data_IF_960325500891
#
_entry.id   IF_960325500891
#
_cell.length_a   1.000
_cell.length_b   1.000
_cell.length_c   1.000
_cell.angle_alpha   90.00
_cell.angle_beta   90.00
_cell.angle_gamma   90.00
#
_symmetry.space_group_name_H-M   'P 1'
#
loop_
_entity.id
_entity.type
_entity.pdbx_description
1 polymer ?
#
# COMPACT_ATOMS: atom_id res chain seq x y z
N UNK A 1 14.95 -2.86 12.12
CA UNK A 1 13.37 -2.81 12.20
C UNK A 1 13.16 -1.49 13.43
N UNK A 2 12.37 -1.09 13.21
CA UNK A 2 11.77 0.05 14.54
C UNK A 2 11.47 -0.56 15.46
N UNK A 3 10.90 0.01 16.76
CA UNK A 3 10.54 -0.71 18.22
C UNK A 3 8.61 -1.04 17.09
N UNK A 4 7.73 -1.64 17.83
CA UNK A 4 6.65 -1.55 17.64
C UNK A 4 5.96 -0.63 17.68
N UNK A 5 6.04 0.49 18.38
CA UNK A 5 4.88 1.66 18.54
C UNK A 5 5.59 2.93 17.73
N UNK A 6 6.86 2.92 17.20
CA UNK A 6 7.35 3.71 16.11
C UNK A 6 7.42 3.06 14.77
N UNK A 7 6.82 2.11 14.57
CA UNK A 7 6.63 1.71 13.04
C UNK A 7 5.69 3.21 12.32
N UNK A 8 6.74 2.87 11.05
CA UNK A 8 6.33 3.83 9.86
C UNK A 8 5.42 2.63 9.00
N UNK A 9 4.51 3.06 8.54
CA UNK A 9 3.87 2.63 7.44
C UNK A 9 3.07 3.92 6.17
N UNK A 10 3.92 3.07 4.92
CA UNK A 10 2.97 3.81 3.47
C UNK A 10 1.82 2.38 3.37
N UNK A 11 0.75 3.00 2.81
CA UNK A 11 -0.14 2.99 2.22
C UNK A 11 -0.15 2.93 0.64
N UNK A 12 0.03 2.00 -0.42
CA UNK A 12 -0.20 2.40 -1.92
C UNK A 12 -1.59 2.13 -2.57
N UNK A 13 -2.35 3.06 -2.75
CA UNK A 13 -3.87 3.39 -3.13
C UNK A 13 -4.81 3.67 -1.93
N UNK A 14 -5.70 4.59 -2.09
CA UNK A 14 -6.59 4.96 -1.08
C UNK A 14 -7.82 4.71 -1.74
N UNK A 15 -8.36 3.48 -2.52
CA UNK A 15 -9.22 2.99 -2.89
C UNK A 15 -9.98 2.50 -1.50
N UNK A 16 -10.93 1.48 -1.15
CA UNK A 16 -12.04 1.24 -0.16
C UNK A 16 -10.93 0.09 0.84
N UNK A 17 -10.16 -0.90 -0.03
CA UNK A 17 -9.02 -1.59 0.60
C UNK A 17 -7.82 -0.79 1.39
N UNK A 18 -7.15 0.15 0.47
CA UNK A 18 -5.98 0.88 1.47
C UNK A 18 -6.31 2.08 2.07
N UNK A 19 -7.20 2.71 1.90
CA UNK A 19 -7.95 3.57 2.90
C UNK A 19 -8.28 3.12 3.88
N UNK A 20 -9.45 1.95 3.92
CA UNK A 20 -9.54 1.12 5.51
C UNK A 20 -8.36 0.83 6.31
N UNK A 21 -7.45 -0.03 5.68
CA UNK A 21 -6.22 -0.28 6.40
C UNK A 21 -5.50 1.10 6.84
N UNK A 22 -5.19 2.13 5.91
CA UNK A 22 -4.57 2.86 6.22
C UNK A 22 -5.22 3.95 7.90
N UNK A 23 -6.64 3.72 7.77
CA UNK A 23 -7.41 4.44 8.98
C UNK A 23 -7.54 3.56 10.01
N UNK A 24 -7.55 1.98 10.01
CA UNK A 24 -7.05 1.57 10.90
C UNK A 24 -5.73 1.39 12.03
N UNK A 25 -4.43 1.66 11.02
CA UNK A 25 -3.49 1.47 11.36
C UNK A 25 -3.03 2.52 12.05
N UNK A 26 -3.67 3.80 11.27
CA UNK A 26 -3.03 5.34 11.92
C UNK A 26 -3.78 5.35 13.30
N UNK A 27 -4.10 4.55 13.95
CA UNK A 27 -4.70 4.76 15.35
C UNK A 27 -3.73 4.33 16.56
N UNK A 28 -2.44 3.68 15.85
CA UNK A 28 -1.83 3.35 16.62
C UNK A 28 -0.42 3.77 15.59
N UNK A 29 -0.02 3.95 14.90
CA UNK A 29 1.14 4.02 14.04
C UNK A 29 1.22 5.47 13.37
N UNK A 30 2.20 5.89 12.64
CA UNK A 30 2.38 6.89 11.87
C UNK A 30 2.16 5.94 10.58
N UNK A 31 0.91 6.73 9.64
CA UNK A 31 0.73 6.21 8.17
C UNK A 31 0.63 7.05 7.32
N UNK A 32 1.33 6.92 6.24
CA UNK A 32 1.31 7.43 5.22
C UNK A 32 0.77 7.08 3.48
N UNK A 33 -0.30 7.56 3.29
CA UNK A 33 -1.16 7.08 1.94
C UNK A 33 -0.57 8.21 0.91
N UNK A 34 -0.60 7.28 0.31
CA UNK A 34 -0.37 7.58 -1.26
C UNK A 34 -0.93 7.32 -2.32
N UNK A 35 -1.48 7.81 -3.67
CA UNK A 35 -2.38 8.23 -4.20
C UNK A 35 -1.65 8.69 -5.36
N UNK A 36 -2.62 8.64 -6.86
CA UNK A 36 -1.78 10.01 -7.93
C UNK A 36 -2.87 10.80 -7.90
N UNK A 37 -3.85 10.64 -7.16
CA UNK A 37 -5.22 12.06 -7.70
C UNK A 37 -5.41 12.89 -6.56
N UNK A 38 -4.82 13.96 -6.89
CA UNK A 38 -4.58 15.18 -6.06
C UNK A 38 -6.20 15.54 -4.71
N UNK A 39 -6.82 15.16 -5.69
CA UNK A 39 -8.34 15.84 -4.92
C UNK A 39 -8.38 14.73 -3.50
N UNK A 40 -7.92 13.36 -3.97
CA UNK A 40 -8.17 12.18 -2.62
C UNK A 40 -7.22 12.33 -1.64
N UNK A 41 -6.03 13.06 -2.37
CA UNK A 41 -4.99 13.13 -1.11
C UNK A 41 -5.31 14.49 -0.36
N UNK A 42 -5.74 15.55 -0.95
CA UNK A 42 -6.13 16.56 -0.48
C UNK A 42 -7.63 16.52 0.75
N UNK A 43 -8.51 15.61 0.45
CA UNK A 43 -9.72 15.44 1.15
C UNK A 43 -9.35 14.38 2.64
N UNK A 44 -8.29 13.51 2.15
CA UNK A 44 -7.86 12.87 3.44
C UNK A 44 -7.47 13.35 4.29
N UNK A 45 -6.31 14.62 3.76
CA UNK A 45 -5.68 15.62 4.66
C UNK A 45 -6.35 16.43 5.83
N UNK A 46 -7.65 16.74 5.13
CA UNK A 46 -8.88 17.77 5.66
C UNK A 46 -9.50 16.62 6.57
N UNK A 47 -9.68 15.34 6.63
CA UNK A 47 -10.27 14.45 7.09
C UNK A 47 -11.74 14.32 6.14
N UNK A 48 -11.68 14.08 5.32
CA UNK A 48 -12.95 13.85 4.43
C UNK A 48 -12.42 12.79 3.71
N UNK A 49 -13.86 11.85 3.93
CA UNK A 49 -13.48 10.70 2.93
C UNK A 49 -13.53 10.70 1.87
N UNK A 50 -12.84 10.60 0.83
CA UNK A 50 -13.03 10.30 -0.46
C UNK A 50 -13.85 9.51 -1.52
N UNK A 51 -14.03 8.51 -0.51
CA UNK A 51 -15.15 7.22 -0.40
C UNK A 51 -15.97 7.23 -0.08
N UNK A 52 -17.18 6.38 -0.41
CA UNK A 52 -18.46 6.69 1.08
C UNK A 52 -18.50 5.18 1.36
N UNK A 53 -17.50 5.17 2.78
CA UNK A 53 -17.83 4.75 3.87
C UNK A 53 -18.19 5.01 4.85
N UNK A 54 -18.98 4.68 5.57
CA UNK A 54 -19.48 5.17 6.96
C UNK A 54 -18.75 5.21 8.12
N UNK A 55 -17.95 4.08 7.89
CA UNK A 55 -17.10 3.45 8.97
C UNK A 55 -15.65 4.13 9.25
N UNK A 56 -14.94 4.72 7.92
CA UNK A 56 -13.92 5.57 7.47
C UNK A 56 -14.48 7.06 7.97
N UNK A 57 -16.12 7.25 7.43
CA UNK A 57 -15.83 8.94 7.88
C UNK A 57 -16.37 8.89 9.44
N UNK A 58 -16.69 8.02 9.95
CA UNK A 58 -16.72 8.38 11.55
C UNK A 58 -15.83 7.90 12.28
N UNK A 59 -14.48 7.25 11.29
CA UNK A 59 -13.32 7.25 12.33
C UNK A 59 -12.26 8.67 11.65
N UNK A 60 -12.50 9.23 10.79
CA UNK A 60 -12.27 10.66 10.54
C UNK A 60 -12.84 11.82 11.51
N UNK A 61 -13.83 11.25 11.60
CA UNK A 61 -14.65 12.46 12.44
C UNK A 61 -14.35 12.26 14.38
N UNK A 62 -14.13 11.30 14.82
CA UNK A 62 -14.10 10.62 16.31
C UNK A 62 -12.71 10.22 16.20
N UNK A 63 -12.05 9.79 15.60
CA UNK A 63 -10.56 9.11 15.85
C UNK A 63 -9.55 10.18 16.10
N UNK A 64 -8.64 10.61 16.48
CA UNK A 64 -7.47 10.57 16.86
C UNK A 64 -6.55 9.85 15.71
N UNK A 65 -5.84 10.41 14.10
CA UNK A 65 -5.24 9.40 13.25
C UNK A 65 -4.59 10.48 12.86
N UNK A 66 -3.21 9.59 13.28
CA UNK A 66 -1.66 9.51 12.40
C UNK A 66 -1.48 9.70 11.13
N UNK A 67 -2.76 9.91 9.90
CA UNK A 67 -2.45 9.85 8.58
C UNK A 67 -2.24 10.86 8.10
N UNK A 68 -1.34 10.94 6.96
CA UNK A 68 -1.10 11.68 5.89
C UNK A 68 -1.23 11.51 4.73
N UNK A 69 -1.58 12.13 4.03
CA UNK A 69 -1.88 11.79 2.55
C UNK A 69 -0.31 12.35 2.11
N UNK A 70 0.03 11.99 0.46
CA UNK A 70 1.09 12.65 -0.19
C UNK A 70 0.75 11.70 -1.51
N UNK A 71 1.02 12.72 -2.35
CA UNK A 71 1.30 12.31 -4.17
C UNK A 71 2.44 12.07 -4.56
N UNK A 72 3.75 11.67 -3.14
CA UNK A 72 5.00 12.09 -3.31
C UNK A 72 5.32 10.45 -2.81
N UNK A 73 5.50 9.28 -3.59
CA UNK A 73 5.29 8.07 -2.95
C UNK A 73 6.63 7.56 -2.70
N UNK A 74 7.69 8.14 -3.29
CA UNK A 74 9.26 8.31 -3.08
C UNK A 74 9.69 8.73 -1.44
N UNK A 75 9.13 9.89 -0.94
CA UNK A 75 9.42 10.42 0.43
C UNK A 75 8.70 9.45 1.28
N UNK A 76 7.08 8.81 0.84
CA UNK A 76 6.69 7.70 1.42
C UNK A 76 7.15 6.82 1.60
N UNK A 77 7.33 6.09 1.26
CA UNK A 77 8.14 4.69 0.92
C UNK A 77 10.00 4.84 1.71
N UNK A 78 10.62 6.06 1.29
CA UNK A 78 11.76 6.01 2.00
C UNK A 78 11.99 5.44 3.48
N UNK A 79 11.24 5.85 4.42
CA UNK A 79 11.22 5.88 5.89
C UNK A 79 10.66 4.52 6.14
N UNK A 80 9.61 4.24 5.38
CA UNK A 80 8.78 2.84 5.84
C UNK A 80 9.36 1.77 6.22
N UNK A 81 8.76 0.70 7.37
CA UNK A 81 8.88 -0.29 7.80
C UNK A 81 8.14 -0.69 6.88
N UNK A 82 6.76 -0.62 6.79
CA UNK A 82 5.88 -1.55 5.85
C UNK A 82 5.31 -0.65 5.04
N UNK A 83 5.19 -1.20 3.72
CA UNK A 83 4.80 -0.81 2.54
C UNK A 83 3.31 -1.53 2.31
N UNK A 84 2.18 -1.53 2.01
CA UNK A 84 1.26 -2.02 1.61
C UNK A 84 0.53 -1.33 0.44
N UNK A 85 0.69 -2.54 -0.60
CA UNK A 85 -0.14 -2.10 -2.12
C UNK A 85 -1.56 -2.61 -2.42
N UNK A 86 -2.47 -1.26 -2.16
CA UNK A 86 -4.08 -1.83 -1.81
C UNK A 86 -4.19 -0.77 -3.76
N UNK A 87 -2.96 -0.61 -4.73
CA UNK A 87 -3.30 -0.28 -6.01
C UNK A 87 -4.59 -1.18 -6.55
N UNK A 88 -5.02 -0.46 -7.66
CA UNK A 88 -6.20 -0.67 -8.52
C UNK A 88 -5.69 -2.11 -9.47
N UNK A 89 -6.54 -3.14 -9.10
CA UNK A 89 -5.96 -3.76 -10.51
C UNK A 89 -7.13 -3.73 -11.34
N UNK A 90 -7.05 -3.93 -12.55
CA UNK A 90 -8.44 -4.51 -13.87
C UNK A 90 -8.47 -5.34 -13.98
N UNK A 91 -9.66 -6.38 -14.01
CA UNK A 91 -9.65 -7.34 -14.94
C UNK A 91 -10.05 -7.03 -16.36
N UNK A 92 -9.78 -7.78 -17.28
CA UNK A 92 -10.01 -7.31 -18.35
C UNK A 92 -10.87 -8.76 -18.72
N UNK A 93 -12.40 -9.26 -18.86
CA UNK A 93 -12.64 -10.38 -18.78
C UNK A 93 -12.31 -11.26 -20.47
N UNK A 94 -12.30 -9.91 -21.20
CA UNK A 94 -12.44 -10.22 -22.98
C UNK A 94 -10.96 -10.90 -23.29
N UNK A 95 -9.86 -10.27 -22.69
CA UNK A 95 -8.08 -10.57 -22.57
C UNK A 95 -7.98 -12.06 -21.21
N UNK A 96 -9.21 -11.98 -20.57
CA UNK A 96 -9.14 -13.02 -19.10
C UNK A 96 -7.60 -12.56 -18.29
N UNK A 97 -7.47 -11.37 -18.24
CA UNK A 97 -6.14 -10.75 -17.65
C UNK A 97 -6.69 -9.85 -16.97
N UNK A 98 -5.72 -9.89 -15.68
CA UNK A 98 -5.27 -8.68 -14.69
C UNK A 98 -4.02 -7.61 -15.05
N UNK A 99 -5.07 -6.30 -14.71
CA UNK A 99 -3.59 -5.68 -15.08
C UNK A 99 -3.04 -5.29 -13.87
N UNK A 100 -1.52 -5.63 -13.85
CA UNK A 100 -1.16 -5.56 -12.29
C UNK A 100 -0.33 -4.19 -12.55
N UNK A 101 0.17 -4.00 -13.76
CA UNK A 101 1.45 -2.95 -13.54
C UNK A 101 1.58 -1.60 -12.72
N UNK A 102 0.25 -1.22 -11.79
CA UNK A 102 0.04 -0.57 -10.81
C UNK A 102 0.87 -1.13 -10.12
N UNK A 103 1.11 -2.39 -9.19
CA UNK A 103 1.27 -3.29 -8.39
C UNK A 103 3.31 -2.78 -8.78
N UNK A 104 3.27 -3.21 -9.86
CA UNK A 104 4.86 -3.18 -10.02
C UNK A 104 5.53 -1.60 -10.62
N UNK A 105 5.17 -0.84 -10.73
CA UNK A 105 5.50 0.48 -10.08
C UNK A 105 5.45 0.78 -9.37
N UNK A 106 4.69 0.44 -7.53
CA UNK A 106 4.87 0.73 -6.56
C UNK A 106 6.26 -0.25 -6.19
N UNK A 107 6.13 -1.80 -6.32
CA UNK A 107 7.41 -2.17 -6.32
C UNK A 107 8.85 -1.92 -6.83
N UNK A 108 8.67 -1.12 -7.49
CA UNK A 108 9.96 -0.57 -8.25
C UNK A 108 10.35 0.48 -7.75
N UNK A 109 9.36 1.45 -7.22
CA UNK A 109 9.92 2.38 -6.43
C UNK A 109 10.31 2.40 -5.25
N UNK A 110 9.72 1.60 -4.65
CA UNK A 110 10.15 0.94 -3.31
C UNK A 110 11.26 0.57 -3.13
N UNK A 111 11.43 -0.53 -4.23
CA UNK A 111 13.20 -0.61 -4.23
C UNK A 111 14.22 0.06 -4.63
N UNK A 112 13.99 1.05 -5.23
CA UNK A 112 14.57 2.30 -5.66
C UNK A 112 14.78 3.06 -4.32
N UNK A 113 14.00 3.34 -3.34
CA UNK A 113 14.63 4.51 -2.44
C UNK A 113 14.77 3.53 -0.91
N UNK A 114 13.90 2.56 -0.63
CA UNK A 114 13.58 1.77 0.03
C UNK A 114 13.88 0.16 0.32
N UNK A 115 14.47 -0.82 -0.19
CA UNK A 115 14.82 -2.03 -0.36
C UNK A 115 14.59 -2.87 0.78
N UNK A 116 14.74 -2.38 2.33
CA UNK A 116 14.94 -3.34 3.15
C UNK A 116 13.09 -2.92 3.67
N UNK A 117 12.40 -2.26 3.43
CA UNK A 117 10.76 -2.44 3.44
C UNK A 117 9.99 -3.79 3.00
N UNK A 118 9.13 -3.95 4.09
CA UNK A 118 8.37 -5.12 3.99
C UNK A 118 6.95 -4.67 3.11
N UNK A 119 7.06 -5.34 1.95
CA UNK A 119 5.73 -5.30 1.10
C UNK A 119 5.10 -5.99 1.04
N UNK A 120 3.69 -5.63 1.61
CA UNK A 120 2.30 -6.61 1.72
C UNK A 120 1.31 -5.91 0.68
N UNK A 121 0.91 -7.12 -0.34
CA UNK A 121 0.41 -7.23 -1.43
C UNK A 121 -1.07 -7.22 -1.19
N UNK A 122 -2.21 -6.52 -0.82
CA UNK A 122 -3.46 -6.28 -0.57
C UNK A 122 -4.64 -5.74 -1.69
N UNK A 123 -4.16 -5.44 -3.20
CA UNK A 123 -4.63 -5.42 -4.17
C UNK A 123 -5.22 -7.43 -4.81
N UNK A 124 -6.30 -7.60 -5.14
CA UNK A 124 -6.47 -8.63 -6.19
C UNK A 124 -5.68 -8.61 -7.03
N UNK A 125 -4.91 -10.26 -7.03
CA UNK A 125 -4.15 -10.62 -8.10
C UNK A 125 -4.15 -11.70 -8.55
N UNK A 126 -3.99 -12.30 -9.66
CA UNK A 126 -4.55 -14.16 -10.36
C UNK A 126 -3.18 -14.94 -9.31
N UNK A 127 -3.69 -16.12 -9.38
CA UNK A 127 -3.21 -17.27 -8.62
C UNK A 127 -1.53 -17.49 -9.35
N UNK A 128 -0.41 -17.48 -8.54
CA UNK A 128 0.81 -17.86 -9.15
C UNK A 128 1.30 -16.24 -9.20
N UNK A 129 1.05 -14.77 -9.26
CA UNK A 129 1.39 -13.55 -9.29
C UNK A 129 2.69 -13.38 -8.55
N UNK A 130 2.43 -13.70 -7.39
CA UNK A 130 3.41 -13.48 -6.27
C UNK A 130 4.54 -14.04 -6.11
N UNK A 131 4.62 -15.37 -6.72
CA UNK A 131 5.43 -16.39 -7.49
C UNK A 131 6.35 -15.70 -8.66
N UNK A 132 5.22 -15.20 -9.80
CA UNK A 132 6.32 -14.50 -10.48
C UNK A 132 7.07 -13.22 -10.29
N UNK A 133 6.58 -12.68 -9.33
CA UNK A 133 7.31 -11.13 -8.49
C UNK A 133 8.72 -11.63 -8.12
N UNK A 134 8.39 -12.97 -7.26
CA UNK A 134 9.71 -13.21 -6.70
C UNK A 134 11.18 -13.94 -7.44
N UNK A 135 10.70 -14.08 -9.00
CA UNK A 135 10.92 -14.82 -9.86
C UNK A 135 11.74 -13.33 -10.54
N UNK A 136 10.84 -12.47 -11.09
CA UNK A 136 11.35 -11.13 -11.72
C UNK A 136 12.40 -10.16 -11.00
N UNK A 137 11.95 -10.05 -9.42
CA UNK A 137 12.86 -8.99 -9.05
C UNK A 137 14.15 -10.38 -8.22
N UNK A 138 14.44 -11.78 -8.43
CA UNK A 138 15.38 -12.49 -7.87
C UNK A 138 16.66 -12.01 -7.67
N UNK A 139 17.04 -11.23 -8.29
CA UNK A 139 18.39 -10.52 -8.48
C UNK A 139 18.42 -9.50 -7.22
N UNK A 140 17.46 -8.51 -7.60
CA UNK A 140 17.17 -7.68 -6.19
C UNK A 140 17.08 -8.36 -5.12
N UNK A 141 16.61 -9.20 -4.76
CA UNK A 141 16.79 -9.80 -3.34
C UNK A 141 17.62 -10.93 -3.02
N UNK A 142 19.01 -11.30 -3.94
CA UNK A 142 19.89 -12.30 -3.75
C UNK A 142 20.37 -11.43 -2.93
N UNK A 143 21.08 -9.98 -2.71
CA UNK A 143 21.36 -9.06 -2.12
C UNK A 143 21.23 -8.73 -0.84
N UNK A 144 19.72 -9.14 -0.47
CA UNK A 144 19.32 -8.75 0.82
C UNK A 144 18.26 -9.98 1.59
N UNK A 145 18.85 -10.13 2.81
CA UNK A 145 17.64 -10.72 3.67
C UNK A 145 15.99 -10.55 2.86
N UNK A 146 15.51 -11.78 2.94
CA UNK A 146 14.35 -11.33 1.84
C UNK A 146 13.12 -10.62 1.96
N UNK A 147 12.94 -9.51 1.62
CA UNK A 147 12.07 -8.62 1.48
C UNK A 147 10.46 -9.40 1.79
N UNK A 148 10.12 -9.96 2.60
CA UNK A 148 8.60 -10.65 2.14
C UNK A 148 7.71 -9.92 1.59
N UNK A 149 7.51 -10.27 0.15
CA UNK A 149 6.22 -10.45 -0.01
C UNK A 149 5.21 -10.93 0.84
N UNK A 150 3.90 -10.69 1.43
CA UNK A 150 3.14 -10.81 2.35
C UNK A 150 1.93 -10.71 1.10
N UNK A 151 0.73 -11.59 0.56
CA UNK A 151 -0.32 -11.91 0.69
C UNK A 151 -1.35 -12.42 1.25
N UNK A 152 -2.51 -11.61 1.38
CA UNK A 152 -3.46 -12.21 2.37
C UNK A 152 -4.23 -12.68 1.39
N UNK A 153 -4.19 -13.26 -0.01
CA UNK A 153 -5.06 -13.85 -0.87
C UNK A 153 -5.50 -15.22 0.25
N UNK A 154 -6.92 -15.40 -0.05
CA UNK A 154 -7.23 -16.99 0.41
C UNK A 154 -7.48 -17.61 -0.78
N UNK A 155 -6.74 -17.14 -2.01
CA UNK A 155 -7.23 -17.96 -3.20
C UNK A 155 -5.76 -18.66 -3.36
N UNK A 156 -5.50 -19.23 -2.34
CA UNK A 156 -4.41 -20.52 -2.00
C UNK A 156 -4.78 -21.69 -2.00
#
# INVERSE_FOLDING_TARGET
MRNFEDLQIAVAGTGYVGLSIATLLAQHHKVTAVDIIPEKVEKINNRISPIQDEYIEKYFAEKELNLTATLDGASAYKDADFVVIAAPTNYDPVKNFFDTHHIEDVIDLVLSVNPEATMVIKSTIPVGYCRSLYVKYAQNFAQMEPCLLYTSDAAD
#
